data_IF_378215420566
#
_entry.id   IF_378215420566
#
_cell.length_a   1.000
_cell.length_b   1.000
_cell.length_c   1.000
_cell.angle_alpha   90.00
_cell.angle_beta   90.00
_cell.angle_gamma   90.00
#
_symmetry.space_group_name_H-M   'P 1'
#
loop_
_entity.id
_entity.type
_entity.pdbx_description
1 polymer ?
#
# COMPACT_ATOMS: atom_id res chain seq x y z
N UNK A 1 -47.43 29.98 -18.37
CA UNK A 1 -45.72 29.36 -18.28
C UNK A 1 -45.82 27.70 -18.82
N UNK A 2 -45.25 27.53 -20.15
CA UNK A 2 -44.92 26.66 -20.94
C UNK A 2 -44.54 25.54 -20.33
N UNK A 3 -44.81 24.32 -20.42
CA UNK A 3 -44.01 23.40 -19.92
C UNK A 3 -42.23 22.89 -20.80
N UNK A 4 -42.05 23.70 -21.83
CA UNK A 4 -40.69 23.55 -21.80
C UNK A 4 -39.62 24.71 -20.96
N UNK A 5 -40.43 25.29 -20.17
CA UNK A 5 -39.09 25.61 -19.04
C UNK A 5 -39.07 25.03 -18.12
N UNK A 6 -39.88 24.23 -17.85
CA UNK A 6 -40.39 22.94 -16.84
C UNK A 6 -38.74 21.81 -16.98
N UNK A 7 -39.15 21.84 -18.12
CA UNK A 7 -38.21 20.61 -18.24
C UNK A 7 -36.44 21.03 -18.88
N UNK A 8 -36.30 22.54 -18.69
CA UNK A 8 -34.80 22.81 -18.82
C UNK A 8 -34.26 23.05 -17.58
N UNK A 9 -35.33 22.90 -16.09
CA UNK A 9 -34.40 22.83 -14.58
C UNK A 9 -34.06 21.48 -14.21
N UNK A 10 -34.68 20.37 -14.94
CA UNK A 10 -34.21 19.25 -14.53
C UNK A 10 -33.06 18.82 -15.43
N UNK A 11 -32.64 19.06 -16.98
CA UNK A 11 -31.80 19.09 -17.44
C UNK A 11 -29.91 19.77 -16.98
N UNK A 12 -30.27 20.65 -15.62
CA UNK A 12 -29.43 21.14 -15.76
C UNK A 12 -28.30 20.58 -14.57
N UNK A 13 -28.89 19.29 -14.21
CA UNK A 13 -28.26 18.63 -12.76
C UNK A 13 -27.15 16.97 -13.45
N UNK A 14 -27.30 16.76 -14.85
CA UNK A 14 -26.85 15.50 -15.44
C UNK A 14 -25.73 15.85 -16.38
N UNK A 15 -24.82 16.53 -15.86
CA UNK A 15 -23.32 16.29 -16.54
C UNK A 15 -22.42 16.65 -15.74
N UNK A 16 -22.02 16.01 -15.14
CA UNK A 16 -20.40 16.01 -14.49
C UNK A 16 -19.62 15.54 -15.31
N UNK A 17 -18.94 15.75 -15.99
CA UNK A 17 -17.97 15.51 -16.78
C UNK A 17 -16.71 14.61 -15.26
N UNK A 18 -17.23 13.01 -15.67
CA UNK A 18 -15.62 12.08 -14.77
C UNK A 18 -14.45 12.44 -15.61
N UNK A 19 -13.46 13.04 -15.32
CA UNK A 19 -12.71 13.87 -15.73
C UNK A 19 -11.63 12.77 -15.25
N UNK A 20 -11.20 11.49 -15.87
CA UNK A 20 -9.98 10.48 -15.04
C UNK A 20 -8.63 10.73 -14.87
N UNK A 21 -8.54 11.57 -14.85
CA UNK A 21 -6.77 12.60 -16.02
C UNK A 21 -6.00 13.23 -14.97
N UNK A 22 -6.55 13.81 -13.55
CA UNK A 22 -5.64 14.19 -12.82
C UNK A 22 -5.44 13.78 -11.29
N UNK A 23 -5.17 12.90 -11.84
CA UNK A 23 -5.31 11.53 -10.07
C UNK A 23 -3.22 11.72 -10.07
N UNK A 24 -2.27 11.88 -10.93
CA UNK A 24 -1.18 11.77 -10.80
C UNK A 24 -0.19 12.61 -10.62
N UNK A 25 -0.82 14.59 -10.56
CA UNK A 25 0.21 15.27 -10.80
C UNK A 25 0.64 16.08 -9.63
N UNK A 26 0.50 15.52 -7.94
CA UNK A 26 0.33 16.83 -6.97
C UNK A 26 1.16 15.62 -6.27
N UNK A 27 1.58 14.49 -6.00
CA UNK A 27 2.07 13.84 -4.91
C UNK A 27 3.61 13.75 -4.66
N UNK A 28 4.43 14.38 -5.69
CA UNK A 28 5.84 13.66 -5.34
C UNK A 28 6.10 14.45 -4.32
N UNK A 29 5.59 14.61 -3.59
CA UNK A 29 5.88 15.17 -1.92
C UNK A 29 6.37 14.13 -1.04
N UNK A 30 5.54 12.89 -1.26
CA UNK A 30 5.90 11.13 -0.59
C UNK A 30 6.69 10.46 -1.34
N UNK A 31 7.36 11.43 -2.30
CA UNK A 31 8.56 10.40 -2.65
C UNK A 31 9.55 11.10 -2.64
N UNK A 32 10.39 10.31 -1.62
CA UNK A 32 11.73 10.77 -1.03
C UNK A 32 12.67 10.24 -1.85
N UNK A 33 12.66 10.94 -2.83
CA UNK A 33 13.48 10.65 -4.16
C UNK A 33 15.20 10.99 -4.09
N UNK A 34 15.63 11.83 -2.86
CA UNK A 34 15.89 12.81 -2.01
C UNK A 34 17.36 11.46 -1.35
N UNK A 35 16.39 10.76 -0.71
CA UNK A 35 16.85 9.45 0.22
C UNK A 35 17.75 8.70 -0.95
N UNK A 36 17.11 8.07 -1.88
CA UNK A 36 17.73 7.20 -3.18
C UNK A 36 18.81 7.82 -3.82
N UNK A 37 19.02 9.09 -4.02
CA UNK A 37 20.30 9.53 -4.47
C UNK A 37 21.77 9.32 -3.61
N UNK A 38 21.09 9.25 -2.18
CA UNK A 38 22.32 8.71 -1.37
C UNK A 38 22.96 7.08 -2.23
N UNK A 39 22.30 6.62 -3.06
CA UNK A 39 23.18 5.23 -3.62
C UNK A 39 24.06 5.43 -4.51
N UNK A 40 23.93 6.86 -5.44
CA UNK A 40 24.14 7.11 -6.47
C UNK A 40 24.10 6.47 -7.71
N UNK A 41 22.83 5.76 -7.91
CA UNK A 41 22.70 4.99 -8.94
C UNK A 41 21.46 5.55 -9.81
N UNK A 42 21.63 6.32 -10.80
CA UNK A 42 20.75 6.99 -11.68
C UNK A 42 19.86 5.69 -12.48
N UNK A 43 19.98 4.49 -12.65
CA UNK A 43 19.53 3.69 -13.34
C UNK A 43 18.12 3.06 -12.12
N UNK A 44 18.81 3.30 -10.63
CA UNK A 44 17.58 2.79 -9.52
C UNK A 44 16.63 4.20 -9.54
N UNK A 45 17.12 5.34 -10.02
CA UNK A 45 16.83 6.77 -9.39
C UNK A 45 14.99 6.31 -10.82
N UNK A 46 15.94 6.14 -12.13
CA UNK A 46 15.01 6.00 -12.87
C UNK A 46 13.87 4.84 -12.90
N UNK A 47 14.16 3.76 -12.21
CA UNK A 47 13.33 2.93 -12.61
C UNK A 47 12.37 3.20 -11.50
N UNK A 48 12.62 3.99 -9.95
CA UNK A 48 11.64 4.70 -9.17
C UNK A 48 11.00 5.11 -9.78
N UNK A 49 11.22 6.92 -10.52
CA UNK A 49 10.58 7.73 -11.52
C UNK A 49 9.19 6.79 -11.58
N UNK A 50 9.45 5.57 -12.67
CA UNK A 50 8.57 4.75 -13.37
C UNK A 50 8.00 4.10 -12.82
N UNK A 51 8.14 3.75 -11.38
CA UNK A 51 7.40 2.72 -10.62
C UNK A 51 6.51 3.78 -9.77
N UNK A 52 6.54 5.08 -9.21
CA UNK A 52 5.78 6.21 -8.94
C UNK A 52 4.94 6.46 -10.13
N UNK A 53 4.81 6.50 -11.56
CA UNK A 53 3.96 6.67 -12.77
C UNK A 53 3.20 5.63 -12.48
N UNK A 54 3.58 4.48 -12.99
CA UNK A 54 3.29 3.37 -13.15
C UNK A 54 2.44 2.37 -12.27
N UNK A 55 3.23 2.00 -11.05
CA UNK A 55 2.66 1.14 -10.29
C UNK A 55 1.12 1.29 -9.91
N UNK A 56 0.96 -0.17 -10.11
CA UNK A 56 -0.76 0.16 -9.66
C UNK A 56 -1.34 -0.10 -8.03
N UNK A 57 -0.60 -0.59 -7.57
CA UNK A 57 -0.63 -0.27 -5.92
C UNK A 57 -0.62 0.96 -5.59
N UNK A 58 0.21 1.54 -5.65
CA UNK A 58 0.44 3.11 -5.69
C UNK A 58 -0.90 4.07 -6.14
N UNK A 59 -1.04 3.78 -7.23
CA UNK A 59 -2.41 4.29 -7.82
C UNK A 59 -3.58 4.16 -6.71
N UNK A 60 -4.27 2.56 -6.52
CA UNK A 60 -4.68 2.21 -5.38
C UNK A 60 -4.72 2.96 -4.47
N UNK A 61 -3.64 2.63 -3.65
CA UNK A 61 -3.70 3.33 -2.45
C UNK A 61 -4.24 5.29 -2.63
N UNK A 62 -3.99 5.97 -3.87
CA UNK A 62 -3.74 6.91 -4.01
C UNK A 62 -5.80 6.94 -4.33
N UNK A 63 -6.49 6.06 -5.17
CA UNK A 63 -7.98 6.24 -4.92
C UNK A 63 -8.43 6.00 -3.44
N UNK A 64 -7.81 5.21 -2.71
CA UNK A 64 -8.64 5.26 -1.38
C UNK A 64 -8.50 6.82 -0.72
N UNK A 65 -7.57 7.08 -0.65
CA UNK A 65 -7.60 8.59 -0.06
C UNK A 65 -8.56 9.57 -0.78
N UNK A 66 -8.66 9.43 -2.31
CA UNK A 66 -9.76 10.44 -2.60
C UNK A 66 -10.91 9.76 -2.38
N UNK A 67 -11.27 8.63 -2.49
CA UNK A 67 -12.44 7.77 -1.77
C UNK A 67 -13.10 8.24 -0.67
N UNK A 68 -12.04 7.85 0.40
CA UNK A 68 -12.15 8.63 2.21
C UNK A 68 -12.15 10.65 1.82
N UNK A 69 -11.71 11.21 0.64
CA UNK A 69 -12.03 12.70 0.96
C UNK A 69 -13.62 12.58 0.37
N UNK A 70 -14.36 11.93 -0.28
CA UNK A 70 -15.65 11.56 -0.95
C UNK A 70 -16.74 11.18 0.48
N UNK A 71 -16.05 10.48 1.02
CA UNK A 71 -17.02 10.38 2.40
C UNK A 71 -16.89 11.66 2.95
N UNK A 72 -15.93 12.28 2.85
CA UNK A 72 -16.11 13.68 3.84
C UNK A 72 -17.13 14.54 3.25
N UNK A 73 -17.72 14.49 2.29
CA UNK A 73 -19.05 15.09 1.56
C UNK A 73 -20.16 14.62 1.45
N UNK A 74 -19.72 13.06 1.77
CA UNK A 74 -21.10 12.36 2.00
C UNK A 74 -21.37 12.64 3.27
N UNK A 75 -20.88 12.98 4.41
CA UNK A 75 -21.25 13.02 5.64
C UNK A 75 -21.46 14.26 5.76
N UNK A 76 -20.97 15.15 5.11
CA UNK A 76 -21.29 17.18 5.20
C UNK A 76 -22.44 16.91 4.53
N UNK A 77 -23.30 16.07 3.59
CA UNK A 77 -24.45 16.37 2.87
C UNK A 77 -25.76 16.31 4.08
N UNK A 78 -25.25 15.40 4.84
CA UNK A 78 -26.03 15.44 6.02
C UNK A 78 -26.29 16.68 7.09
N UNK A 79 -25.50 17.40 6.39
CA UNK A 79 -25.51 18.80 7.64
C UNK A 79 -26.76 19.82 6.44
N UNK A 80 -27.05 19.30 5.06
CA UNK A 80 -27.37 20.28 4.55
C UNK A 80 -29.26 19.44 4.20
N UNK A 81 -30.07 20.84 3.75
CA UNK A 81 -31.22 20.02 3.45
C UNK A 81 -31.35 19.07 2.20
N UNK A 82 -32.21 18.28 2.28
CA UNK A 82 -32.62 16.96 0.85
C UNK A 82 -33.71 17.55 0.88
N UNK A 83 -34.01 17.35 -0.92
CA UNK A 83 -35.22 17.57 -1.60
C UNK A 83 -35.49 16.50 -2.43
N UNK A 84 -36.52 16.07 -2.92
CA UNK A 84 -37.17 14.70 -3.40
C UNK A 84 -38.48 15.32 -3.83
N UNK A 85 -38.70 14.99 -4.94
CA UNK A 85 -39.89 14.57 -5.70
C UNK A 85 -40.22 13.22 -6.27
N UNK A 86 -41.27 13.20 -5.34
CA UNK A 86 -42.39 11.91 -5.28
C UNK A 86 -43.53 11.98 -5.56
N UNK A 87 -43.41 12.13 -6.75
CA UNK A 87 -45.06 11.62 -7.67
C UNK A 87 -45.58 10.53 -8.29
N UNK A 88 -46.95 10.96 -7.39
CA UNK A 88 -47.61 9.10 -7.62
C UNK A 88 -48.96 9.46 -8.18
N UNK A 89 -49.15 8.30 -9.00
CA UNK A 89 -50.50 8.06 -9.57
C UNK A 89 -50.56 6.99 -9.29
N UNK A 90 -52.57 6.57 -8.85
CA UNK A 90 -52.95 6.03 -8.22
C UNK A 90 -54.32 5.86 -8.51
N UNK A 91 -55.09 4.50 -9.33
CA UNK A 91 -56.41 4.57 -9.58
C UNK A 91 -57.19 4.46 -8.24
N UNK A 92 -57.97 4.51 -7.15
CA UNK A 92 -58.14 4.23 -5.89
C UNK A 92 -60.09 3.62 -6.29
N UNK A 93 -60.27 2.29 -5.72
CA UNK A 93 -61.58 1.67 -6.28
C UNK A 93 -62.02 1.10 -4.56
N UNK A 94 -63.27 2.10 -4.07
CA UNK A 94 -63.48 1.89 -2.81
C UNK A 94 -65.13 1.33 -2.81
N UNK A 95 -65.07 0.56 -2.19
CA UNK A 95 -66.33 -0.43 -2.19
C UNK A 95 -67.19 0.52 -1.07
N UNK A 96 -68.84 0.11 -1.21
CA UNK A 96 -69.84 0.75 -0.34
C UNK A 96 -69.30 0.58 1.22
N UNK A 97 -69.71 1.64 1.91
CA UNK A 97 -69.15 1.52 3.49
C UNK A 97 -70.15 2.02 4.09
N UNK A 98 -70.73 1.58 4.89
CA UNK A 98 -71.45 1.76 5.77
C UNK A 98 -70.80 2.72 7.35
N UNK A 99 -70.99 3.51 7.54
CA UNK A 99 -70.76 4.53 8.40
C UNK A 99 -72.01 5.11 9.73
N UNK A 100 -71.52 5.18 10.65
CA UNK A 100 -72.58 5.54 11.63
C UNK A 100 -73.67 5.41 11.75
N UNK A 101 -74.51 4.51 12.34
CA UNK A 101 -76.26 4.45 11.79
C UNK A 101 -76.83 4.51 10.82
N UNK A 102 -76.59 3.61 9.76
CA UNK A 102 -77.28 4.02 8.28
C UNK A 102 -76.62 4.98 7.24
N UNK A 103 -75.64 5.62 7.07
CA UNK A 103 -75.04 6.16 6.26
C UNK A 103 -74.10 5.29 5.19
N UNK A 104 -74.53 5.03 4.03
CA UNK A 104 -74.01 4.35 2.68
C UNK A 104 -73.19 5.56 2.33
N UNK A 105 -71.47 5.31 1.97
CA UNK A 105 -71.11 5.96 2.03
C UNK A 105 -71.08 5.12 0.18
N UNK A 106 -71.66 5.02 -1.10
CA UNK A 106 -71.47 4.32 -2.35
C UNK A 106 -70.39 4.14 -2.78
N UNK A 107 -70.13 3.41 -3.88
CA UNK A 107 -68.68 2.70 -4.58
C UNK A 107 -68.38 3.81 -4.84
N UNK A 108 -67.08 4.40 -5.40
CA UNK A 108 -66.35 5.61 -5.94
C UNK A 108 -65.22 4.56 -6.76
N UNK A 109 -64.65 5.45 -7.36
CA UNK A 109 -63.74 5.13 -8.19
C UNK A 109 -62.91 6.64 -8.72
N UNK A 110 -61.67 7.00 -8.31
CA UNK A 110 -61.47 8.29 -8.58
C UNK A 110 -59.82 7.87 -8.46
N UNK A 111 -59.25 8.97 -9.47
CA UNK A 111 -58.08 8.58 -9.65
C UNK A 111 -57.57 9.86 -8.60
N UNK A 112 -55.94 9.65 -8.04
CA UNK A 112 -55.21 10.28 -7.21
C UNK A 112 -53.93 10.66 -7.90
N UNK A 113 -53.46 11.83 -8.21
CA UNK A 113 -52.52 12.08 -8.76
C UNK A 113 -52.04 13.11 -7.69
N UNK A 114 -50.64 12.74 -7.21
CA UNK A 114 -50.19 13.68 -6.07
C UNK A 114 -48.57 13.87 -6.33
N UNK A 115 -48.28 15.24 -6.85
CA UNK A 115 -46.93 15.48 -7.66
C UNK A 115 -46.43 16.77 -6.06
N UNK A 116 -45.32 15.77 -4.80
CA UNK A 116 -45.16 16.99 -4.38
C UNK A 116 -43.76 17.11 -4.34
N UNK A 117 -43.25 18.08 -4.23
CA UNK A 117 -41.85 18.97 -3.80
C UNK A 117 -41.32 19.00 -2.38
N UNK A 118 -40.60 18.01 -1.71
CA UNK A 118 -40.52 17.45 -0.62
C UNK A 118 -39.26 17.93 0.03
N UNK A 119 -38.68 18.75 1.05
CA UNK A 119 -37.88 19.42 1.35
C UNK A 119 -37.84 18.68 3.14
N UNK A 120 -36.57 18.33 3.74
CA UNK A 120 -36.37 17.72 4.82
C UNK A 120 -34.80 18.93 5.08
N UNK A 121 -35.03 18.74 5.97
CA UNK A 121 -33.46 19.03 7.28
C UNK A 121 -33.17 18.55 8.70
N UNK A 122 -32.68 18.02 9.14
CA UNK A 122 -32.25 17.33 9.88
C UNK A 122 -31.04 19.06 10.96
N UNK A 123 -31.97 19.43 12.07
CA UNK A 123 -31.54 20.39 12.59
C UNK A 123 -30.27 19.44 13.65
N UNK A 124 -28.78 20.02 13.42
CA UNK A 124 -28.10 19.26 14.12
C UNK A 124 -27.67 19.93 15.79
N UNK A 125 -28.59 20.08 16.12
CA UNK A 125 -28.64 20.72 17.67
C UNK A 125 -27.33 19.85 18.99
N UNK A 126 -27.47 18.54 19.00
CA UNK A 126 -26.58 18.35 19.15
C UNK A 126 -25.37 17.82 19.13
N UNK A 127 -25.28 18.35 17.47
CA UNK A 127 -23.98 18.09 17.14
C UNK A 127 -23.36 16.62 16.68
N UNK A 128 -24.15 15.88 16.20
CA UNK A 128 -24.09 14.22 15.62
C UNK A 128 -23.67 14.58 14.38
N UNK A 129 -24.32 14.98 13.08
CA UNK A 129 -23.37 15.51 12.19
C UNK A 129 -22.34 16.05 11.72
N UNK A 130 -22.02 17.11 12.86
CA UNK A 130 -20.77 17.87 12.75
C UNK A 130 -19.98 16.67 13.19
N UNK A 131 -20.13 15.85 14.06
CA UNK A 131 -19.32 14.41 14.62
C UNK A 131 -18.74 13.30 13.90
N UNK A 132 -20.44 13.43 12.94
CA UNK A 132 -19.70 12.00 12.10
C UNK A 132 -18.85 13.16 10.28
N UNK A 133 -19.47 13.79 10.35
CA UNK A 133 -17.96 14.60 9.22
C UNK A 133 -16.81 14.73 10.04
N UNK A 134 -16.48 15.24 11.49
CA UNK A 134 -15.00 14.96 11.84
C UNK A 134 -14.26 13.80 12.21
N UNK A 135 -15.29 12.56 12.41
CA UNK A 135 -14.71 11.38 12.29
C UNK A 135 -14.45 11.00 10.85
N UNK A 136 -15.49 11.10 9.55
CA UNK A 136 -14.96 11.56 8.09
C UNK A 136 -13.38 12.11 7.84
N UNK A 137 -13.34 12.59 8.86
CA UNK A 137 -12.17 13.49 8.67
C UNK A 137 -10.86 12.64 9.19
N UNK A 138 -11.03 12.37 9.80
CA UNK A 138 -9.97 11.07 10.69
C UNK A 138 -10.04 10.07 9.86
N UNK A 139 -10.94 9.85 8.88
CA UNK A 139 -10.79 8.37 8.20
C UNK A 139 -9.94 8.55 7.06
N UNK A 140 -10.03 10.29 6.21
CA UNK A 140 -9.38 10.40 5.48
C UNK A 140 -7.91 10.57 6.25
N UNK A 141 -7.30 11.22 7.51
CA UNK A 141 -6.04 11.06 7.75
C UNK A 141 -5.65 9.51 7.69
N UNK A 142 -6.20 8.67 8.13
CA UNK A 142 -5.89 7.49 8.06
C UNK A 142 -5.49 6.88 6.85
N UNK A 143 -6.10 7.13 5.39
CA UNK A 143 -6.21 6.85 4.57
C UNK A 143 -4.67 7.19 3.93
N UNK A 144 -4.90 9.30 4.01
CA UNK A 144 -3.35 9.58 3.77
C UNK A 144 -2.31 8.75 4.31
N UNK A 145 -2.17 8.39 5.54
CA UNK A 145 -1.15 7.60 6.32
C UNK A 145 -0.83 6.32 5.81
N UNK A 146 -1.82 5.46 5.05
CA UNK A 146 -1.69 4.50 4.80
C UNK A 146 -1.61 5.01 3.30
N UNK A 147 -1.85 5.54 2.53
CA UNK A 147 -1.08 5.57 1.48
C UNK A 147 0.70 6.02 1.71
N UNK A 148 1.22 6.69 2.26
CA UNK A 148 2.14 6.87 2.57
C UNK A 148 3.14 5.65 3.10
N UNK A 149 2.45 4.93 4.10
CA UNK A 149 3.16 3.30 4.28
C UNK A 149 3.92 2.40 2.94
N UNK A 150 2.20 2.71 2.07
CA UNK A 150 2.07 1.93 0.91
C UNK A 150 3.66 2.44 -0.22
N UNK A 151 3.78 3.57 0.04
CA UNK A 151 4.66 4.45 -1.05
C UNK A 151 5.96 3.78 -0.43
N UNK A 152 6.03 3.97 0.58
CA UNK A 152 7.70 3.64 1.60
C UNK A 152 7.82 2.22 1.24
N UNK A 153 6.76 1.21 1.71
CA UNK A 153 6.99 -0.07 1.34
C UNK A 153 7.12 -0.68 -0.05
N UNK A 154 6.48 -0.19 -0.80
CA UNK A 154 6.61 -0.66 -2.46
C UNK A 154 8.25 -0.25 -2.86
N UNK A 155 8.43 1.19 -2.76
CA UNK A 155 9.81 1.60 -3.00
C UNK A 155 11.22 0.91 -2.18
N UNK A 156 10.80 0.83 -0.65
CA UNK A 156 11.65 -0.21 -0.21
C UNK A 156 11.61 -1.29 -0.76
N UNK A 157 10.69 -2.27 -1.07
CA UNK A 157 10.79 -3.91 -1.95
C UNK A 157 11.49 -3.81 -2.85
N UNK A 158 10.95 -2.78 -4.23
CA UNK A 158 11.22 -2.54 -5.47
C UNK A 158 12.94 -2.45 -5.14
N UNK A 159 13.66 -1.79 -4.30
CA UNK A 159 15.12 -0.84 -4.21
C UNK A 159 15.46 -3.33 -3.36
N UNK A 160 15.07 -3.49 -2.78
CA UNK A 160 15.94 -4.76 -2.45
C UNK A 160 15.93 -5.99 -3.57
N UNK A 161 14.75 -5.98 -4.55
CA UNK A 161 14.89 -6.67 -5.41
C UNK A 161 15.85 -6.57 -6.39
N UNK A 162 16.03 -5.16 -6.78
CA UNK A 162 17.10 -4.17 -8.00
C UNK A 162 18.71 -5.22 -7.51
N UNK A 163 19.03 -4.27 -5.84
CA UNK A 163 19.59 -5.17 -5.33
C UNK A 163 20.45 -6.16 -5.52
N UNK A 164 19.22 -7.47 -5.19
CA UNK A 164 19.33 -8.73 -5.56
C UNK A 164 19.11 -9.11 -6.86
N UNK A 165 19.00 -8.83 -7.39
CA UNK A 165 19.37 -8.67 -9.24
C UNK A 165 20.82 -8.27 -9.15
N UNK A 166 21.20 -7.71 -9.04
CA UNK A 166 22.49 -6.65 -8.91
C UNK A 166 23.77 -7.93 -8.42
N UNK A 167 23.26 -9.03 -7.32
CA UNK A 167 24.18 -9.70 -6.42
C UNK A 167 23.42 -10.94 -7.32
N UNK A 168 22.00 -11.44 -7.95
CA UNK A 168 22.29 -12.31 -8.93
C UNK A 168 23.29 -12.31 -9.83
N UNK A 169 23.35 -11.63 -10.55
CA UNK A 169 24.12 -11.24 -12.13
C UNK A 169 25.99 -11.54 -11.98
N UNK A 170 25.90 -10.91 -10.71
CA UNK A 170 27.75 -10.53 -9.82
C UNK A 170 28.01 -11.95 -9.85
N UNK A 171 26.70 -13.29 -8.87
CA UNK A 171 27.27 -14.64 -8.67
C UNK A 171 27.10 -15.48 -10.12
N UNK A 172 26.17 -15.13 -10.87
CA UNK A 172 26.10 -15.73 -12.14
C UNK A 172 28.14 -15.72 -13.02
N UNK A 173 28.09 -14.48 -13.28
CA UNK A 173 29.29 -14.22 -14.04
C UNK A 173 30.42 -14.55 -13.08
N UNK A 174 30.55 -14.85 -11.61
CA UNK A 174 31.51 -15.19 -11.38
C UNK A 174 31.41 -16.53 -10.69
N UNK A 175 30.78 -17.43 -11.21
CA UNK A 175 30.27 -18.82 -10.99
C UNK A 175 30.60 -19.33 -12.48
N UNK A 176 30.40 -18.62 -13.70
CA UNK A 176 30.47 -18.76 -14.84
C UNK A 176 31.99 -19.21 -15.01
N UNK A 177 32.95 -18.54 -14.03
CA UNK A 177 34.59 -18.49 -14.47
C UNK A 177 34.76 -19.85 -13.75
N UNK A 178 34.44 -19.90 -12.02
CA UNK A 178 34.26 -21.51 -11.42
C UNK A 178 34.23 -22.49 -12.70
N UNK A 179 33.03 -22.54 -12.94
CA UNK A 179 32.54 -23.82 -14.03
C UNK A 179 33.85 -23.67 -15.49
N UNK A 180 34.10 -22.71 -15.79
CA UNK A 180 35.21 -23.27 -16.68
C UNK A 180 36.77 -23.88 -16.05
N UNK A 181 37.33 -23.12 -14.73
CA UNK A 181 38.31 -23.56 -14.14
C UNK A 181 38.23 -25.06 -14.02
N UNK A 182 36.62 -25.22 -13.75
CA UNK A 182 36.62 -26.87 -12.46
C UNK A 182 36.38 -27.69 -14.13
N UNK A 183 35.52 -27.37 -15.41
CA UNK A 183 36.08 -28.09 -16.70
C UNK A 183 37.55 -28.36 -16.51
N UNK A 184 38.47 -27.65 -16.83
CA UNK A 184 39.65 -27.51 -16.98
C UNK A 184 40.52 -28.42 -15.87
N UNK A 185 40.03 -28.27 -14.65
CA UNK A 185 40.76 -29.33 -13.43
C UNK A 185 40.28 -30.39 -13.95
N UNK A 186 38.80 -30.91 -13.93
CA UNK A 186 38.47 -31.97 -14.64
C UNK A 186 39.65 -32.90 -15.83
N UNK A 187 39.74 -32.22 -16.96
CA UNK A 187 40.08 -32.70 -17.44
C UNK A 187 41.69 -32.75 -17.31
N UNK A 188 41.94 -32.49 -16.69
CA UNK A 188 43.76 -32.42 -16.34
C UNK A 188 43.77 -33.37 -15.58
N UNK A 189 42.88 -34.20 -14.52
CA UNK A 189 42.39 -34.65 -13.86
C UNK A 189 42.40 -36.57 -14.50
N UNK A 190 41.66 -36.35 -15.41
CA UNK A 190 41.06 -37.39 -16.48
C UNK A 190 42.54 -37.51 -17.28
N UNK A 191 43.51 -36.58 -17.47
CA UNK A 191 44.73 -36.83 -18.09
C UNK A 191 45.86 -37.95 -17.54
N UNK A 192 45.33 -37.55 -16.15
CA UNK A 192 46.44 -38.01 -14.78
C UNK A 192 46.00 -38.96 -14.81
N UNK A 193 44.77 -39.63 -14.91
CA UNK A 193 44.37 -41.13 -14.27
C UNK A 193 44.09 -42.14 -15.86
N UNK A 194 44.35 -41.11 -16.40
CA UNK A 194 44.37 -41.97 -18.10
C UNK A 194 45.99 -42.64 -18.29
N UNK A 195 46.89 -41.58 -17.28
CA UNK A 195 48.40 -41.81 -17.27
C UNK A 195 48.72 -42.71 -15.79
N UNK A 196 47.79 -43.28 -15.43
CA UNK A 196 48.04 -44.12 -13.96
C UNK A 196 48.51 -43.25 -13.14
N UNK A 197 48.59 -41.66 -12.75
CA UNK A 197 49.35 -41.02 -12.30
C UNK A 197 48.02 -40.50 -10.67
N UNK A 198 46.71 -40.95 -11.40
CA UNK A 198 45.66 -40.70 -10.05
C UNK A 198 44.61 -41.18 -9.86
N UNK A 199 44.32 -41.89 -8.60
CA UNK A 199 42.68 -42.62 -8.37
C UNK A 199 41.89 -42.35 -9.29
N UNK A 200 40.97 -43.27 -9.91
CA UNK A 200 39.45 -42.97 -10.11
C UNK A 200 38.64 -41.98 -9.03
N UNK A 201 38.69 -42.21 -8.09
CA UNK A 201 38.24 -41.82 -6.88
C UNK A 201 38.58 -40.00 -6.95
N UNK A 202 39.33 -39.70 -7.16
CA UNK A 202 39.86 -37.91 -7.99
C UNK A 202 38.92 -37.70 -8.77
N UNK A 203 38.51 -38.27 -9.82
CA UNK A 203 38.60 -37.84 -10.91
C UNK A 203 37.01 -37.83 -10.58
N UNK A 204 36.11 -38.79 -9.82
CA UNK A 204 34.75 -38.99 -9.60
C UNK A 204 34.49 -37.79 -9.02
N UNK A 205 35.23 -37.23 -7.92
CA UNK A 205 34.93 -36.11 -6.84
C UNK A 205 35.04 -34.80 -7.66
N UNK A 206 36.12 -34.67 -9.06
CA UNK A 206 36.38 -33.04 -9.31
C UNK A 206 35.15 -33.35 -10.26
N UNK A 207 34.26 -34.38 -11.08
CA UNK A 207 33.34 -34.39 -11.91
C UNK A 207 31.83 -34.23 -11.08
N UNK A 208 31.95 -34.28 -9.67
CA UNK A 208 30.97 -33.81 -8.98
C UNK A 208 30.97 -32.85 -8.30
N UNK A 209 31.85 -32.03 -8.26
CA UNK A 209 31.61 -30.71 -7.92
C UNK A 209 31.94 -29.95 -9.09
N UNK A 210 31.94 -30.39 -10.30
CA UNK A 210 31.66 -29.44 -11.76
C UNK A 210 30.03 -29.46 -11.91
N UNK A 211 29.42 -30.94 -11.50
CA UNK A 211 27.95 -31.06 -11.72
C UNK A 211 26.99 -30.30 -10.47
N UNK A 212 27.94 -30.14 -9.50
CA UNK A 212 27.10 -28.83 -8.01
C UNK A 212 27.28 -27.23 -8.89
N UNK A 213 28.53 -27.08 -9.58
CA UNK A 213 28.39 -25.61 -10.17
C UNK A 213 27.54 -25.62 -11.22
N UNK A 214 27.36 -26.76 -12.37
CA UNK A 214 26.08 -26.57 -13.41
C UNK A 214 24.79 -26.46 -12.11
N UNK A 215 24.28 -27.25 -11.45
CA UNK A 215 23.48 -27.10 -10.67
C UNK A 215 23.11 -25.61 -9.93
N UNK A 216 23.86 -25.04 -9.23
CA UNK A 216 23.84 -23.73 -8.62
C UNK A 216 23.47 -22.94 -9.79
N UNK A 217 24.37 -23.09 -10.94
CA UNK A 217 24.21 -21.55 -12.01
C UNK A 217 22.72 -21.91 -12.75
N UNK A 218 22.31 -23.32 -12.63
CA UNK A 218 20.45 -22.88 -12.76
C UNK A 218 19.80 -22.24 -12.15
N UNK A 219 19.91 -22.50 -10.79
CA UNK A 219 19.23 -22.08 -9.80
C UNK A 219 19.57 -20.59 -9.89
N UNK A 220 20.54 -20.19 -10.02
CA UNK A 220 21.09 -18.73 -10.16
C UNK A 220 20.12 -18.19 -11.17
N UNK A 221 20.12 -18.61 -12.54
CA UNK A 221 19.21 -18.26 -13.44
C UNK A 221 17.99 -18.23 -13.25
N UNK A 222 17.10 -19.29 -12.45
CA UNK A 222 15.85 -19.17 -12.21
C UNK A 222 15.40 -18.36 -11.32
N UNK A 223 16.54 -17.77 -10.50
CA UNK A 223 16.01 -16.97 -9.44
C UNK A 223 16.37 -15.62 -10.17
N UNK A 224 17.60 -15.03 -11.12
CA UNK A 224 17.44 -13.99 -11.58
C UNK A 224 15.94 -13.48 -12.54
N UNK A 225 15.57 -14.34 -13.12
CA UNK A 225 14.16 -14.83 -14.05
C UNK A 225 12.87 -14.12 -13.35
N UNK A 226 12.93 -15.06 -11.95
CA UNK A 226 12.38 -14.71 -11.21
C UNK A 226 11.94 -13.36 -10.57
N UNK A 227 13.10 -12.70 -10.01
CA UNK A 227 13.31 -11.25 -9.45
C UNK A 227 13.15 -10.01 -10.93
N UNK A 228 13.17 -10.94 -11.92
CA UNK A 228 12.75 -9.96 -13.33
C UNK A 228 11.75 -9.84 -13.74
N UNK A 229 10.67 -10.91 -13.27
CA UNK A 229 9.29 -11.12 -13.12
C UNK A 229 8.60 -10.21 -12.40
N UNK A 230 8.83 -10.19 -10.97
CA UNK A 230 8.68 -9.30 -9.94
C UNK A 230 8.45 -7.95 -10.15
N UNK A 231 10.00 -7.57 -10.46
CA UNK A 231 10.11 -6.00 -10.70
C UNK A 231 9.58 -5.59 -11.69
N UNK A 232 9.15 -6.50 -13.22
CA UNK A 232 8.24 -5.72 -14.10
C UNK A 232 6.92 -5.56 -13.91
N UNK A 233 6.14 -7.03 -12.85
CA UNK A 233 4.88 -5.96 -12.50
C UNK A 233 5.02 -4.90 -11.50
N UNK A 234 6.46 -4.66 -10.71
CA UNK A 234 6.51 -3.41 -9.88
C UNK A 234 6.14 -2.07 -10.65
N UNK A 235 6.68 -2.32 -11.80
CA UNK A 235 6.85 -1.66 -12.47
C UNK A 235 5.77 -0.88 -14.09
N UNK A 236 5.04 -2.33 -13.95
CA UNK A 236 3.89 -2.29 -14.34
C UNK A 236 4.26 -2.13 -16.04
N UNK A 237 5.47 -3.04 -16.46
CA UNK A 237 5.48 -3.14 -17.75
C UNK A 237 5.73 -4.06 -18.53
N UNK A 238 6.17 -5.00 -19.67
CA UNK A 238 5.85 -6.28 -20.39
C UNK A 238 6.51 -7.18 -19.74
N UNK A 239 6.24 -8.53 -19.51
CA UNK A 239 7.06 -9.52 -18.82
C UNK A 239 8.43 -9.61 -20.38
N UNK A 240 8.38 -9.40 -21.07
CA UNK A 240 9.77 -9.78 -21.99
C UNK A 240 11.16 -9.17 -21.95
N UNK A 241 11.00 -7.93 -20.83
CA UNK A 241 11.89 -6.83 -20.61
C UNK A 241 12.89 -7.32 -19.84
N UNK A 242 14.28 -7.07 -20.26
CA UNK A 242 14.87 -7.39 -18.71
C UNK A 242 15.01 -5.70 -18.19
N UNK A 243 15.09 -6.15 -16.76
CA UNK A 243 15.84 -5.13 -15.81
C UNK A 243 16.75 -4.53 -15.91
N UNK A 244 16.96 -3.20 -16.66
CA UNK A 244 18.95 -2.81 -16.06
C UNK A 244 19.13 -2.40 -15.11
N UNK A 245 20.33 -2.65 -14.56
CA UNK A 245 20.56 -2.65 -13.48
C UNK A 245 22.04 -2.29 -13.39
N UNK A 246 22.61 -1.75 -12.34
CA UNK A 246 23.54 -0.99 -12.12
C UNK A 246 24.90 -2.29 -11.95
N UNK A 247 26.31 -2.22 -12.12
CA UNK A 247 27.24 -3.31 -12.26
C UNK A 247 27.50 -3.02 -10.71
N UNK A 248 27.83 -4.60 -10.41
CA UNK A 248 28.25 -4.42 -8.62
C UNK A 248 29.77 -3.29 -8.17
N UNK A 249 30.72 -3.55 -9.29
CA UNK A 249 32.09 -2.83 -9.32
C UNK A 249 31.37 -1.54 -8.86
N UNK A 250 30.90 -0.95 -9.22
CA UNK A 250 30.36 0.15 -9.10
C UNK A 250 29.11 0.80 -8.09
N UNK A 251 28.75 -0.07 -7.10
CA UNK A 251 28.05 -0.08 -6.11
C UNK A 251 28.32 1.19 -5.59
N UNK A 252 27.68 2.38 -5.08
CA UNK A 252 27.71 2.85 -3.46
C UNK A 252 26.25 3.00 -2.51
N UNK A 253 26.55 2.80 -1.53
CA UNK A 253 25.42 2.83 -0.53
C UNK A 253 25.81 3.85 0.68
N UNK A 254 24.75 4.63 0.98
CA UNK A 254 24.77 5.12 2.26
C UNK A 254 25.39 4.71 3.75
N UNK A 255 26.36 5.25 4.53
CA UNK A 255 26.51 4.74 5.63
C UNK A 255 25.32 5.07 6.78
N UNK A 256 25.46 3.93 7.60
CA UNK A 256 24.20 3.63 8.82
C UNK A 256 25.09 4.31 9.75
N UNK A 257 23.85 4.83 11.12
CA UNK A 257 24.48 5.73 12.03
C UNK A 257 24.67 4.44 12.88
N UNK A 258 25.14 4.41 13.77
CA UNK A 258 25.58 3.53 15.53
C UNK A 258 23.98 3.95 16.20
N UNK A 259 23.30 4.74 15.87
CA UNK A 259 22.16 5.19 16.71
C UNK A 259 21.20 5.96 16.29
N UNK A 260 20.27 5.85 16.57
CA UNK A 260 18.68 6.55 15.64
C UNK A 260 17.97 7.29 17.13
N UNK A 261 17.89 8.61 17.04
CA UNK A 261 16.68 9.33 18.48
C UNK A 261 15.47 8.41 18.01
N UNK A 262 14.57 8.45 19.43
CA UNK A 262 13.21 8.09 19.29
C UNK A 262 12.31 8.68 18.55
N UNK A 263 12.47 9.71 18.61
CA UNK A 263 11.64 10.90 17.51
C UNK A 263 11.43 10.62 16.43
N UNK A 264 12.20 9.72 16.01
CA UNK A 264 12.49 9.29 14.28
C UNK A 264 10.81 8.76 14.40
N UNK A 265 10.68 7.97 15.55
CA UNK A 265 9.05 6.99 15.21
C UNK A 265 8.05 7.29 15.21
N UNK A 266 8.05 8.86 15.67
CA UNK A 266 6.77 9.54 15.84
C UNK A 266 6.66 10.15 15.10
N UNK A 267 7.12 9.87 13.95
CA UNK A 267 7.13 10.52 12.02
C UNK A 267 6.38 9.10 11.42
N UNK A 268 6.33 7.97 11.77
CA UNK A 268 5.92 6.55 11.01
C UNK A 268 4.56 6.87 10.70
N UNK A 269 4.45 6.51 9.00
CA UNK A 269 2.62 6.12 8.76
C UNK A 269 1.74 5.00 9.66
N UNK A 270 2.47 4.03 10.19
CA UNK A 270 1.87 3.08 11.19
C UNK A 270 1.17 3.69 12.02
N UNK A 271 2.02 4.70 12.96
CA UNK A 271 1.94 5.25 13.86
C UNK A 271 0.83 6.24 13.98
N UNK A 272 1.20 7.17 12.99
CA UNK A 272 0.12 7.94 12.84
C UNK A 272 -1.22 7.56 12.18
N UNK A 273 -1.43 6.52 11.26
CA UNK A 273 -2.65 5.78 10.91
C UNK A 273 -3.25 5.32 12.55
N UNK A 274 -2.71 4.70 13.32
CA UNK A 274 -2.89 4.05 14.42
C UNK A 274 -3.57 5.05 15.62
N UNK A 275 -2.79 5.98 15.64
CA UNK A 275 -3.30 7.49 16.16
C UNK A 275 -5.10 8.11 15.56
N UNK A 276 -4.70 8.21 14.72
CA UNK A 276 -5.75 8.99 13.96
C UNK A 276 -7.71 8.00 14.25
N UNK A 277 -6.83 6.52 14.09
CA UNK A 277 -7.72 5.67 14.14
C UNK A 277 -8.64 5.56 15.58
N UNK A 278 -8.09 5.68 16.56
CA UNK A 278 -8.29 5.63 18.00
C UNK A 278 -9.01 7.17 18.33
N UNK A 279 -8.27 8.05 17.80
CA UNK A 279 -9.33 9.68 17.56
C UNK A 279 -10.62 9.35 16.97
N UNK A 280 -10.37 8.12 16.00
CA UNK A 280 -11.70 8.53 15.10
C UNK A 280 -12.41 7.60 15.86
N UNK A 281 -12.55 6.82 16.37
CA UNK A 281 -13.05 5.10 17.78
C UNK A 281 -13.20 6.27 18.56
N UNK A 282 -12.57 6.93 19.22
CA UNK A 282 -13.58 8.03 20.27
C UNK A 282 -14.83 9.17 20.02
N UNK A 283 -14.60 9.61 18.43
CA UNK A 283 -15.25 10.17 18.02
C UNK A 283 -17.27 9.38 17.46
N UNK A 284 -16.72 8.43 17.51
CA UNK A 284 -17.65 7.39 17.14
C UNK A 284 -18.68 6.71 18.37
N UNK A 285 -17.67 6.98 19.57
CA UNK A 285 -17.96 6.46 20.64
C UNK A 285 -19.11 8.26 20.93
N UNK A 286 -18.81 9.05 20.97
CA UNK A 286 -19.63 10.43 20.72
C UNK A 286 -20.87 10.51 19.99
N UNK A 287 -20.83 9.70 18.75
CA UNK A 287 -21.86 9.72 17.95
C UNK A 287 -22.65 8.80 18.06
N UNK A 288 -22.41 7.50 18.89
CA UNK A 288 -23.48 6.91 19.22
C UNK A 288 -24.38 7.22 20.99
N UNK A 289 -23.46 8.34 21.41
CA UNK A 289 -24.13 8.52 22.47
C UNK A 289 -25.39 9.80 22.25
N UNK A 290 -24.76 10.42 21.01
CA UNK A 290 -26.38 11.26 20.77
C UNK A 290 -27.12 10.54 19.92
N UNK A 291 -27.23 9.57 19.69
CA UNK A 291 -28.00 8.58 19.36
C UNK A 291 -29.23 8.26 19.97
N UNK A 292 -29.06 8.59 21.48
CA UNK A 292 -29.83 8.46 22.93
C UNK A 292 -30.91 9.99 23.00
N UNK A 293 -30.41 10.92 22.12
CA UNK A 293 -31.17 12.17 21.90
C UNK A 293 -32.34 12.28 21.40
N UNK A 294 -33.56 13.49 21.42
CA UNK A 294 -34.52 13.60 20.26
C UNK A 294 -33.69 14.06 18.90
N UNK A 295 -34.55 14.11 18.00
CA UNK A 295 -33.97 14.57 16.91
C UNK A 295 -34.96 15.53 16.00
N UNK A 296 -34.41 16.84 15.43
CA UNK A 296 -35.78 17.11 15.21
C UNK A 296 -35.46 17.75 13.77
N UNK A 297 -36.71 17.21 13.11
CA UNK A 297 -36.36 17.78 11.50
C UNK A 297 -37.06 18.81 10.82
N UNK A 298 -36.78 19.55 10.37
CA UNK A 298 -37.68 20.83 9.82
C UNK A 298 -37.73 19.82 8.32
N UNK A 299 -39.19 20.36 7.96
CA UNK A 299 -39.44 19.21 6.58
C UNK A 299 -40.51 20.54 6.08
N UNK A 300 -41.12 20.51 4.77
CA UNK A 300 -41.90 21.26 3.53
C UNK A 300 -42.18 20.53 2.62
N UNK A 301 -42.89 20.41 2.56
CA UNK A 301 -43.66 19.90 0.73
C UNK A 301 -44.44 21.03 0.56
N UNK A 302 -44.40 20.96 -1.20
CA UNK A 302 -45.45 22.08 -1.99
C UNK A 302 -45.39 21.02 -3.40
N UNK A 303 -46.99 21.27 -3.50
CA UNK A 303 -46.97 20.16 -4.71
C UNK A 303 -48.51 20.55 -5.15
N UNK A 304 -49.27 19.85 -5.71
CA UNK A 304 -50.33 19.34 -6.48
C UNK A 304 -50.82 18.36 -5.93
N UNK A 305 -52.30 18.09 -5.90
CA UNK A 305 -53.12 16.37 -5.17
C UNK A 305 -54.24 17.06 -5.85
N UNK A 306 -54.28 16.19 -7.42
CA UNK A 306 -55.66 16.35 -8.10
C UNK A 306 -56.18 15.01 -8.24
N UNK A 307 -57.74 14.98 -8.83
CA UNK A 307 -58.33 13.73 -9.21
C UNK A 307 -58.56 13.93 -10.87
N UNK A 308 -58.49 14.26 -11.44
CA UNK A 308 -58.43 14.72 -12.75
C UNK A 308 -57.08 15.13 -13.29
N UNK A 309 -57.08 14.37 -14.45
CA UNK A 309 -55.56 14.98 -15.18
C UNK A 309 -55.95 16.31 -15.73
N UNK A 310 -57.06 16.99 -16.10
CA UNK A 310 -56.66 18.15 -16.95
C UNK A 310 -57.00 19.56 -15.85
N UNK A 311 -56.83 19.13 -14.30
CA UNK A 311 -56.80 20.45 -13.23
C UNK A 311 -55.15 19.72 -12.02
N UNK A 312 -54.42 19.47 -12.73
CA UNK A 312 -53.17 18.66 -11.98
C UNK A 312 -52.32 20.28 -11.65
N UNK A 313 -52.64 21.17 -12.35
CA UNK A 313 -51.86 22.34 -12.13
C UNK A 313 -53.10 23.91 -11.99
N UNK A 314 -53.84 23.33 -11.38
CA UNK A 314 -55.11 24.41 -10.74
C UNK A 314 -54.61 25.01 -9.71
N UNK A 315 -54.93 26.29 -9.24
CA UNK A 315 -54.89 26.70 -7.99
C UNK A 315 -55.43 25.86 -7.05
N UNK A 316 -56.54 25.19 -7.02
CA UNK A 316 -57.74 24.56 -5.89
C UNK A 316 -56.61 23.12 -5.66
N UNK A 317 -55.66 22.66 -6.12
CA UNK A 317 -55.30 21.35 -6.45
C UNK A 317 -53.88 21.67 -5.91
N UNK A 318 -53.49 22.84 -5.24
CA UNK A 318 -52.03 23.20 -5.33
C UNK A 318 -52.12 22.93 -3.70
N UNK A 319 -51.08 22.48 -3.02
CA UNK A 319 -51.12 22.38 -1.31
C UNK A 319 -49.46 22.50 -0.89
N UNK A 320 -49.55 23.18 0.42
CA UNK A 320 -47.86 23.86 0.65
C UNK A 320 -48.33 23.47 1.91
N UNK A 321 -47.34 22.80 3.14
CA UNK A 321 -47.25 22.47 4.31
C UNK A 321 -45.16 22.94 5.05
N UNK A 322 -45.08 23.48 5.75
CA UNK A 322 -44.30 23.38 6.69
C UNK A 322 -44.19 23.46 7.84
N UNK A 323 -42.97 22.62 8.55
CA UNK A 323 -43.18 22.14 10.14
C UNK A 323 -41.86 21.81 10.74
N UNK A 324 -41.77 21.31 12.48
CA UNK A 324 -40.78 21.19 13.07
C UNK A 324 -41.35 19.62 13.55
N UNK A 325 -40.79 18.54 13.24
CA UNK A 325 -41.37 17.44 13.71
C UNK A 325 -40.01 16.58 14.78
N UNK A 326 -40.46 16.81 16.17
CA UNK A 326 -39.34 16.19 17.46
C UNK A 326 -39.56 14.32 16.86
N UNK A 327 -38.20 13.50 16.52
CA UNK A 327 -38.29 12.46 16.37
C UNK A 327 -37.45 11.78 17.74
N UNK A 328 -38.15 11.24 18.55
CA UNK A 328 -37.59 10.37 19.79
C UNK A 328 -37.75 9.07 19.64
N UNK A 329 -36.93 8.13 19.86
CA UNK A 329 -37.17 6.69 19.87
C UNK A 329 -36.93 6.35 21.04
N UNK A 330 -38.11 5.84 22.16
CA UNK A 330 -38.24 5.89 23.55
C UNK A 330 -37.62 4.69 24.09
N UNK A 331 -37.86 3.76 23.02
CA UNK A 331 -37.64 2.34 23.39
C UNK A 331 -37.01 1.23 22.20
N UNK A 332 -36.04 0.84 21.84
CA UNK A 332 -35.63 0.03 20.86
C UNK A 332 -34.74 -1.12 21.07
N UNK A 333 -35.58 -1.85 22.27
CA UNK A 333 -35.10 -3.62 22.65
C UNK A 333 -33.93 -3.61 22.86
N UNK A 334 -33.18 -2.40 23.51
CA UNK A 334 -31.46 -2.42 23.75
C UNK A 334 -30.60 -2.01 22.68
N UNK A 335 -31.21 -1.81 21.35
CA UNK A 335 -30.01 -1.83 20.24
C UNK A 335 -29.37 -0.91 20.56
N UNK A 336 -29.34 0.69 20.83
CA UNK A 336 -28.89 1.83 21.22
C UNK A 336 -27.74 1.74 22.04
N UNK A 337 -27.94 1.08 23.13
CA UNK A 337 -27.20 0.71 24.31
C UNK A 337 -26.13 -0.27 23.50
N UNK A 338 -26.92 -1.16 23.05
CA UNK A 338 -25.68 -2.43 22.27
C UNK A 338 -24.60 -1.31 21.42
N UNK A 339 -25.02 -0.76 20.51
CA UNK A 339 -24.54 -0.30 19.52
C UNK A 339 -23.42 0.83 20.45
N UNK A 340 -23.87 1.77 21.16
CA UNK A 340 -23.06 2.39 22.76
C UNK A 340 -21.56 1.58 22.83
N UNK A 341 -22.25 0.37 23.04
CA UNK A 341 -21.46 -0.42 24.03
C UNK A 341 -20.14 -0.86 23.01
N UNK A 342 -20.57 -1.80 21.95
CA UNK A 342 -19.65 -1.58 20.67
C UNK A 342 -18.49 -0.84 20.56
N UNK A 343 -19.35 0.53 20.03
CA UNK A 343 -18.13 1.61 19.89
C UNK A 343 -16.99 1.73 20.92
N UNK A 344 -18.03 1.56 22.38
CA UNK A 344 -16.64 1.92 23.98
C UNK A 344 -15.89 0.60 23.73
N UNK A 345 -16.24 -0.47 23.06
CA UNK A 345 -15.26 -1.35 23.08
C UNK A 345 -14.13 -1.67 22.09
N UNK A 346 -14.64 -0.96 20.85
CA UNK A 346 -13.92 -0.52 20.00
C UNK A 346 -13.05 0.62 20.14
N UNK A 347 -13.54 1.45 20.63
CA UNK A 347 -12.31 2.72 21.25
C UNK A 347 -11.62 1.86 21.86
N UNK A 348 -11.39 1.08 22.98
CA UNK A 348 -10.27 0.44 24.09
C UNK A 348 -9.66 -0.09 23.09
N UNK A 349 -10.38 -1.18 22.08
CA UNK A 349 -9.06 -1.90 21.43
C UNK A 349 -8.29 -0.74 20.34
N UNK A 350 -8.69 0.15 20.05
CA UNK A 350 -8.16 1.18 19.15
C UNK A 350 -6.65 1.81 19.73
N UNK A 351 -7.16 1.94 21.12
CA UNK A 351 -5.93 2.70 21.79
C UNK A 351 -4.83 1.27 22.68
N UNK A 352 -5.72 -0.16 22.48
CA UNK A 352 -4.23 -1.36 22.94
C UNK A 352 -3.58 -1.15 21.80
N UNK A 353 -4.35 -1.07 20.49
CA UNK A 353 -3.37 -0.90 19.21
C UNK A 353 -2.35 0.06 19.11
N UNK A 354 -3.21 1.01 19.30
CA UNK A 354 -1.80 2.21 18.99
C UNK A 354 -0.97 1.82 19.77
N UNK A 355 -0.87 1.63 21.17
CA UNK A 355 -0.10 0.98 22.49
C UNK A 355 1.33 0.36 21.57
N UNK A 356 0.41 -1.18 21.11
CA UNK A 356 1.17 -2.33 20.61
C UNK A 356 1.92 -1.52 19.19
N UNK A 357 1.28 -0.73 18.13
CA UNK A 357 2.14 -0.48 17.44
C UNK A 357 3.61 0.30 17.91
N UNK A 358 3.41 1.53 18.80
CA UNK A 358 4.17 1.93 18.99
C UNK A 358 5.35 1.25 19.86
N UNK A 359 5.07 0.35 20.39
CA UNK A 359 6.16 -1.13 20.79
C UNK A 359 6.77 -1.29 19.52
N UNK A 360 6.23 -2.24 18.70
CA UNK A 360 6.60 -2.98 17.73
C UNK A 360 7.31 -2.05 16.52
N UNK A 361 7.06 -0.76 16.19
CA UNK A 361 7.77 0.29 16.13
C UNK A 361 9.52 0.41 16.31
N UNK A 362 8.96 0.54 17.83
CA UNK A 362 10.36 0.59 18.23
C UNK A 362 11.20 -0.87 18.15
N UNK A 363 10.59 -1.94 18.26
CA UNK A 363 11.41 -3.35 18.03
C UNK A 363 11.76 -3.31 16.93
N UNK A 364 10.83 -2.84 15.62
CA UNK A 364 11.33 -2.95 13.99
C UNK A 364 12.86 -1.84 13.80
N UNK A 365 13.17 -0.66 14.40
CA UNK A 365 14.07 0.25 14.40
C UNK A 365 15.38 -0.62 14.87
N UNK A 366 14.69 -1.05 16.33
CA UNK A 366 15.99 -2.10 16.92
C UNK A 366 16.84 -3.07 16.22
N UNK A 367 15.84 -3.84 15.64
CA UNK A 367 16.36 -4.79 14.39
C UNK A 367 16.56 -4.40 13.53
N UNK A 368 16.36 -3.34 13.21
CA UNK A 368 16.75 -3.07 11.50
C UNK A 368 18.47 -2.82 11.62
N UNK A 369 18.95 -1.81 13.19
CA UNK A 369 19.67 -1.42 13.69
C UNK A 369 20.63 -2.47 14.33
N UNK A 370 20.40 -3.38 14.47
CA UNK A 370 21.40 -4.57 14.83
C UNK A 370 21.59 -5.70 13.10
N UNK A 371 20.70 -5.49 12.56
CA UNK A 371 20.93 -6.00 11.34
C UNK A 371 22.10 -5.50 10.70
N UNK A 372 21.52 -4.50 10.38
CA UNK A 372 22.63 -3.10 10.04
C UNK A 372 23.64 -3.53 10.40
N UNK A 373 24.23 -3.23 11.92
CA UNK A 373 25.36 -3.89 12.08
C UNK A 373 26.14 -5.26 12.01
N UNK A 374 25.33 -5.73 12.25
CA UNK A 374 26.01 -6.98 11.70
C UNK A 374 26.11 -7.26 10.54
N UNK A 375 25.08 -6.76 9.51
CA UNK A 375 25.90 -7.22 8.01
C UNK A 375 27.10 -6.23 7.55
N UNK A 376 27.06 -5.01 8.48
CA UNK A 376 28.43 -4.60 8.35
C UNK A 376 29.51 -5.36 8.90
N UNK A 377 29.65 -5.79 9.98
CA UNK A 377 30.48 -6.24 10.54
C UNK A 377 30.96 -7.81 9.40
N UNK A 378 29.66 -8.64 8.90
CA UNK A 378 30.08 -9.53 8.13
C UNK A 378 30.59 -8.97 6.73
N UNK A 379 30.05 -8.17 6.26
CA UNK A 379 31.01 -7.80 5.61
C UNK A 379 32.58 -7.36 5.72
N UNK A 380 32.64 -6.79 6.82
CA UNK A 380 34.22 -6.61 7.27
C UNK A 380 35.15 -7.73 7.43
N UNK A 381 34.70 -9.02 7.87
CA UNK A 381 34.86 -10.04 7.68
C UNK A 381 35.30 -10.68 6.48
N UNK A 382 34.09 -10.68 5.13
CA UNK A 382 34.22 -11.17 4.48
C UNK A 382 35.23 -10.41 3.28
N UNK A 383 35.38 -8.80 3.72
CA UNK A 383 36.31 -8.63 2.76
C UNK A 383 37.56 -8.83 3.30
N UNK A 384 37.79 -9.48 4.71
CA UNK A 384 39.36 -9.88 5.38
C UNK A 384 39.76 -11.27 4.83
N UNK A 385 38.69 -12.13 5.05
CA UNK A 385 38.16 -13.55 4.25
C UNK A 385 39.00 -13.87 2.34
N UNK A 386 38.45 -12.48 1.84
CA UNK A 386 38.62 -12.23 0.49
C UNK A 386 40.17 -11.92 0.03
N UNK A 387 40.74 -10.95 1.29
CA UNK A 387 42.05 -10.41 0.38
C UNK A 387 43.12 -11.57 1.23
N UNK A 388 42.50 -12.22 2.29
CA UNK A 388 43.69 -13.56 2.77
C UNK A 388 43.52 -14.77 1.39
N UNK A 389 42.49 -14.98 0.78
CA UNK A 389 42.50 -15.92 -0.74
C UNK A 389 42.84 -15.06 -1.79
N UNK A 390 42.90 -14.07 -1.95
CA UNK A 390 44.21 -13.26 -2.70
C UNK A 390 45.79 -13.12 -2.48
N UNK A 391 46.04 -13.59 -1.51
CA UNK A 391 47.47 -13.48 -0.64
C UNK A 391 47.88 -15.03 -0.92
N UNK A 392 47.15 -15.73 -0.91
CA UNK A 392 46.99 -17.48 -1.18
C UNK A 392 47.22 -17.57 -2.57
N UNK A 393 46.47 -17.30 -3.11
CA UNK A 393 46.08 -17.19 -4.94
C UNK A 393 47.55 -16.98 -5.13
N UNK A 394 48.08 -15.88 -5.29
CA UNK A 394 49.31 -15.19 -5.54
C UNK A 394 50.55 -16.12 -5.21
N UNK A 395 50.46 -16.61 -3.98
CA UNK A 395 51.56 -17.38 -3.67
C UNK A 395 51.56 -18.74 -4.33
N UNK A 396 50.69 -19.25 -4.59
CA UNK A 396 50.03 -20.33 -5.50
C UNK A 396 50.79 -20.61 -7.15
N UNK A 397 50.29 -19.20 -7.57
CA UNK A 397 50.82 -18.74 -8.54
C UNK A 397 52.06 -18.67 -8.84
N UNK A 398 52.87 -17.92 -7.82
CA UNK A 398 54.40 -17.98 -7.62
C UNK A 398 55.14 -19.13 -7.23
N UNK A 399 54.26 -19.92 -7.05
CA UNK A 399 54.94 -21.13 -6.39
C UNK A 399 54.88 -22.29 -8.15
N UNK A 400 53.75 -22.05 -8.92
CA UNK A 400 53.58 -23.01 -9.95
C UNK A 400 54.76 -22.46 -10.90
N UNK A 401 54.94 -20.40 -11.22
CA UNK A 401 55.78 -20.07 -11.59
C UNK A 401 57.68 -20.99 -11.74
N UNK A 402 57.74 -20.91 -10.00
CA UNK A 402 59.07 -21.27 -9.87
C UNK A 402 58.99 -23.11 -9.85
N UNK A 403 57.85 -23.78 -10.20
CA UNK A 403 58.28 -25.27 -10.67
C UNK A 403 58.02 -26.33 -8.66
N UNK A 404 57.34 -25.10 -8.00
CA UNK A 404 57.27 -25.53 -7.05
C UNK A 404 55.82 -26.49 -6.72
N UNK A 405 54.87 -26.01 -7.47
CA UNK A 405 53.43 -26.68 -7.13
C UNK A 405 53.15 -27.09 -8.79
N UNK A 406 51.98 -27.61 -8.83
CA UNK A 406 51.35 -28.26 -9.61
C UNK A 406 50.27 -26.97 -10.45
N UNK A 407 49.96 -27.15 -11.82
CA UNK A 407 49.53 -26.27 -12.19
C UNK A 407 47.73 -26.28 -12.14
N UNK A 408 47.50 -28.02 -11.45
CA UNK A 408 46.39 -28.26 -10.71
C UNK A 408 46.28 -27.74 -9.90
N UNK A 409 47.28 -27.50 -8.50
CA UNK A 409 46.77 -26.84 -7.23
C UNK A 409 46.72 -25.45 -7.58
N UNK A 410 47.54 -24.50 -8.19
CA UNK A 410 46.98 -23.26 -8.83
C UNK A 410 45.39 -22.48 -9.68
N UNK A 411 45.11 -23.67 -10.29
CA UNK A 411 43.99 -23.76 -10.38
C UNK A 411 42.54 -23.55 -9.36
N UNK A 412 43.13 -24.63 -8.48
CA UNK A 412 42.18 -25.17 -7.45
C UNK A 412 42.25 -24.01 -6.18
N UNK A 413 43.39 -23.05 -6.72
CA UNK A 413 43.36 -21.94 -5.89
C UNK A 413 42.75 -21.05 -6.49
N UNK A 414 42.64 -20.93 -7.44
CA UNK A 414 42.00 -19.64 -8.37
C UNK A 414 40.25 -20.26 -7.96
N UNK A 415 39.98 -21.25 -8.44
CA UNK A 415 38.67 -21.69 -7.72
C UNK A 415 38.40 -21.34 -6.28
N UNK A 416 39.21 -21.45 -5.54
CA UNK A 416 39.06 -21.30 -3.94
C UNK A 416 38.82 -19.58 -3.65
N UNK A 417 39.78 -18.73 -4.65
CA UNK A 417 39.39 -17.25 -4.81
C UNK A 417 38.01 -16.45 -5.31
N UNK A 418 37.53 -17.25 -6.37
CA UNK A 418 36.12 -17.25 -7.06
C UNK A 418 35.35 -17.64 -6.08
N UNK A 419 34.91 -18.47 -5.50
CA UNK A 419 34.08 -19.20 -3.97
C UNK A 419 33.99 -18.07 -2.87
N UNK A 420 35.06 -18.00 -2.40
CA UNK A 420 35.12 -16.24 -1.61
C UNK A 420 35.18 -15.15 -2.28
N UNK A 421 35.17 -14.62 -3.32
CA UNK A 421 34.24 -13.81 -3.97
C UNK A 421 33.27 -13.79 -3.82
N UNK A 422 32.54 -14.47 -4.43
CA UNK A 422 30.81 -14.99 -4.11
C UNK A 422 30.40 -14.62 -2.68
N UNK A 423 31.09 -15.18 -1.31
CA UNK A 423 30.93 -14.35 -0.14
C UNK A 423 30.57 -12.78 -0.01
N UNK A 424 31.85 -12.70 -0.38
CA UNK A 424 32.23 -10.78 -0.76
C UNK A 424 31.02 -10.42 -1.45
N UNK A 425 30.70 -10.88 -2.22
CA UNK A 425 29.33 -10.33 -2.90
C UNK A 425 28.40 -10.27 -2.40
N UNK A 426 28.02 -11.45 -1.96
CA UNK A 426 26.76 -11.75 -0.96
C UNK A 426 26.77 -10.83 0.43
N UNK A 427 27.84 -10.60 0.90
CA UNK A 427 27.58 -10.19 2.13
C UNK A 427 27.58 -8.31 1.73
N UNK A 428 28.56 -7.85 0.32
CA UNK A 428 28.11 -6.67 0.00
C UNK A 428 26.46 -6.01 0.18
N UNK A 429 26.35 -6.87 -0.80
CA UNK A 429 24.81 -6.66 -1.25
C UNK A 429 23.92 -6.86 0.02
N UNK A 430 23.77 -7.85 0.67
CA UNK A 430 23.73 -8.18 2.31
C UNK A 430 23.41 -6.67 3.61
N UNK A 431 24.71 -6.10 3.48
CA UNK A 431 25.07 -4.61 3.93
C UNK A 431 23.50 -3.41 3.14
N UNK A 432 24.00 -3.87 1.71
CA UNK A 432 23.24 -2.79 1.14
C UNK A 432 21.67 -2.83 1.07
N UNK A 433 21.39 -4.04 1.40
CA UNK A 433 19.59 -4.43 1.90
C UNK A 433 19.49 -4.16 3.55
N UNK A 434 20.17 -4.43 3.89
CA UNK A 434 19.85 -3.56 5.78
C UNK A 434 20.00 -2.31 5.90
N UNK A 435 20.49 -1.29 4.46
CA UNK A 435 20.00 0.33 4.77
C UNK A 435 19.24 -0.02 4.21
N UNK A 436 18.34 -0.04 3.52
CA UNK A 436 16.82 -0.33 2.94
C UNK A 436 15.83 -0.77 4.13
N UNK A 437 16.29 -1.65 4.23
CA UNK A 437 15.29 -2.72 6.03
C UNK A 437 15.17 -0.92 6.67
N UNK A 438 16.49 -1.03 7.02
CA UNK A 438 16.78 0.47 8.60
C UNK A 438 15.59 2.04 8.00
N UNK A 439 15.62 2.35 6.50
CA UNK A 439 14.92 3.16 5.80
C UNK A 439 13.46 2.96 5.81
N UNK A 440 12.89 1.40 5.93
CA UNK A 440 11.33 1.36 5.80
C UNK A 440 11.12 1.15 7.41
N UNK A 441 12.19 0.84 7.97
CA UNK A 441 11.70 0.62 9.48
C UNK A 441 11.39 2.01 10.27
N UNK A 442 12.40 3.32 9.22
CA UNK A 442 12.10 4.60 10.31
C UNK A 442 10.95 5.23 9.35
N UNK A 443 10.26 4.68 8.63
CA UNK A 443 9.14 5.02 8.54
C UNK A 443 9.53 5.74 7.06
N UNK A 444 10.33 5.74 6.31
CA UNK A 444 10.91 6.36 5.08
C UNK A 444 11.10 8.00 5.29
N UNK A 445 12.24 8.10 6.58
CA UNK A 445 12.86 9.16 6.62
C UNK A 445 14.37 8.97 6.14
N UNK A 446 15.23 10.13 6.11
CA UNK A 446 16.10 10.22 5.05
C UNK A 446 16.99 10.50 6.38
N UNK A 447 17.32 9.25 7.03
CA UNK A 447 18.40 9.10 8.69
C UNK A 447 20.03 9.85 8.41
N UNK A 448 20.39 9.47 6.70
CA UNK A 448 21.44 9.79 6.62
C UNK A 448 21.38 11.63 6.90
N UNK A 449 20.30 12.79 6.99
CA UNK A 449 20.31 13.98 7.39
C UNK A 449 20.14 14.20 8.47
N UNK A 450 19.82 13.46 9.49
CA UNK A 450 19.25 13.50 11.02
C UNK A 450 20.51 13.53 11.79
N UNK A 451 21.23 14.50 11.46
CA UNK A 451 22.72 14.99 12.57
C UNK A 451 21.93 15.79 13.09
N UNK A 452 20.88 16.36 13.05
CA UNK A 452 19.93 17.84 13.65
C UNK A 452 18.33 17.11 14.70
N UNK A 453 18.18 16.05 14.55
CA UNK A 453 16.61 15.92 14.76
C UNK A 453 16.65 15.76 16.26
#
# INVERSE_FOLDING_TARGET
>A
MTFKKLLLICSLFLVLPCCAKDVVNNKLDYINLDYWKNYNDEILINHMQTLYQNNHDLRIAALKTKQAEENIRLAAANQLPNASFDGSFSRVFRGPKTVFGNVVIPKYVQNEIFLPLNASYEIDIWGQNYLTRKSAKKQKEIAEQQERATYIYITSSFAADYYNLVKVDALEKNLEKIIILQKDIVAMTEKKYNAGLAPINELLEEKQILVKFEKDMNTLKENKKLLNNEMVVLLSQNSDKEIEHTGFDTLKYPTTPDSLSTTVIQHRPDLLSSESFAKKAGLDVRIARRDFLPKFILFGNLGFNAYKWNRIFAGETFLANAGIAPSWDLFTGGARLAKYRINKYEYKKAVENYEKTVLTSIQEVNDALVETKTTKANLDKANEEFNIECEKHALSERQFNIGDSSKLDEMRSEVNLYITKQRNIAATIDNVISTISLYNAVGGIDYTKTENL
#
